data_IF_184944738624
#
_entry.id   IF_184944738624
#
_cell.length_a   1.000
_cell.length_b   1.000
_cell.length_c   1.000
_cell.angle_alpha   90.00
_cell.angle_beta   90.00
_cell.angle_gamma   90.00
#
_symmetry.space_group_name_H-M   'P 1'
#
loop_
_entity.id
_entity.type
_entity.pdbx_description
1 polymer ?
#
# COMPACT_ATOMS: atom_id res chain seq x y z
N UNK A 1 15.63 50.79 13.92
CA UNK A 1 14.68 50.75 15.02
C UNK A 1 13.05 50.61 14.38
N UNK A 2 12.30 49.60 15.23
CA UNK A 2 11.05 49.27 14.97
C UNK A 2 10.66 47.80 15.51
N UNK A 3 10.88 47.27 16.34
CA UNK A 3 10.89 46.26 16.96
C UNK A 3 9.20 45.82 17.12
N UNK A 4 8.93 44.44 16.58
CA UNK A 4 7.68 43.81 16.75
C UNK A 4 7.56 42.63 17.55
N UNK A 5 7.72 42.49 18.77
CA UNK A 5 7.37 41.25 19.52
C UNK A 5 6.54 41.11 19.89
N UNK A 6 5.48 39.75 19.19
CA UNK A 6 4.62 39.21 19.66
C UNK A 6 4.88 38.13 20.49
N UNK A 7 4.38 38.59 21.85
CA UNK A 7 4.68 38.18 22.77
C UNK A 7 3.09 36.74 22.99
N UNK A 8 3.13 35.96 22.75
CA UNK A 8 2.03 34.30 22.68
C UNK A 8 1.72 33.97 24.16
N UNK A 9 0.92 34.11 24.82
CA UNK A 9 0.39 33.97 25.94
C UNK A 9 0.25 32.64 26.37
N UNK A 10 0.72 31.68 26.83
CA UNK A 10 0.57 30.42 27.02
C UNK A 10 -0.99 29.93 28.18
N UNK A 11 -1.97 29.73 27.46
CA UNK A 11 -2.92 29.40 28.79
C UNK A 11 -2.80 28.09 29.58
N UNK A 12 -3.31 28.24 31.11
CA UNK A 12 -2.58 27.03 31.86
C UNK A 12 -3.98 26.79 32.55
N UNK A 13 -4.40 25.11 31.97
CA UNK A 13 -5.76 25.32 32.89
C UNK A 13 -6.10 23.55 32.99
N UNK A 14 -5.73 23.54 34.36
CA UNK A 14 -6.06 22.42 35.17
C UNK A 14 -6.69 20.84 34.68
N UNK A 15 -6.46 20.19 35.41
CA UNK A 15 -6.19 18.34 35.56
C UNK A 15 -7.25 17.98 36.30
N UNK A 16 -8.38 17.71 36.61
CA UNK A 16 -9.14 17.39 37.57
C UNK A 16 -9.42 15.72 37.00
N UNK A 17 -8.86 15.21 38.60
CA UNK A 17 -8.91 13.53 38.83
C UNK A 17 -9.79 13.33 39.41
N UNK A 18 -10.41 11.90 38.88
CA UNK A 18 -11.53 11.16 39.82
C UNK A 18 -11.31 10.51 39.97
N UNK A 19 -11.48 9.86 41.41
CA UNK A 19 -10.94 8.76 41.97
C UNK A 19 -12.18 7.84 42.99
N UNK A 20 -12.80 7.09 42.67
CA UNK A 20 -13.36 6.03 43.60
C UNK A 20 -14.41 6.13 44.08
N UNK A 21 -15.47 5.02 43.75
CA UNK A 21 -16.20 4.55 44.93
C UNK A 21 -16.41 2.74 44.61
N UNK A 22 -15.42 2.21 45.74
CA UNK A 22 -15.88 0.59 45.82
C UNK A 22 -17.82 0.21 46.48
N UNK A 23 -18.01 -0.84 46.01
CA UNK A 23 -19.43 -1.45 46.97
C UNK A 23 -19.74 -3.04 45.85
N UNK A 24 -19.97 -3.43 46.10
CA UNK A 24 -19.85 -4.79 47.18
C UNK A 24 -19.75 -5.75 47.00
N UNK A 25 -18.84 -6.96 47.88
CA UNK A 25 -18.96 -8.34 47.43
C UNK A 25 -20.51 -8.73 48.51
N UNK A 26 -20.97 -10.27 47.77
CA UNK A 26 -21.77 -10.93 48.71
C UNK A 26 -21.82 -12.34 47.80
N UNK A 27 -21.55 -13.14 48.73
CA UNK A 27 -21.55 -14.86 48.62
C UNK A 27 -22.64 -15.57 48.30
N UNK A 28 -22.95 -16.52 47.24
CA UNK A 28 -23.60 -17.64 48.27
C UNK A 28 -23.76 -19.11 47.29
N UNK A 29 -22.69 -19.86 47.52
CA UNK A 29 -22.31 -21.27 46.98
C UNK A 29 -23.58 -22.42 47.48
N UNK A 30 -24.12 -23.37 46.73
CA UNK A 30 -24.83 -24.45 46.87
C UNK A 30 -24.56 -25.55 45.43
N UNK A 31 -23.55 -26.67 45.64
CA UNK A 31 -23.74 -28.04 44.81
C UNK A 31 -24.80 -28.69 44.60
N UNK A 32 -25.32 -29.46 44.07
CA UNK A 32 -25.58 -30.92 43.89
C UNK A 32 -25.58 -31.94 42.76
N UNK A 33 -24.94 -32.63 42.72
CA UNK A 33 -24.53 -33.72 41.38
C UNK A 33 -26.02 -34.49 40.55
N UNK A 34 -25.58 -34.56 39.51
CA UNK A 34 -26.75 -35.23 38.79
C UNK A 34 -25.52 -35.78 37.56
N UNK A 35 -25.45 -37.32 37.86
CA UNK A 35 -24.56 -37.99 36.59
C UNK A 35 -26.08 -38.40 35.64
N UNK A 36 -25.78 -38.39 34.65
CA UNK A 36 -26.42 -39.39 33.59
C UNK A 36 -25.36 -38.81 32.84
N UNK A 37 -24.77 -40.15 32.04
CA UNK A 37 -24.25 -40.49 30.88
C UNK A 37 -24.92 -40.63 30.10
N UNK A 38 -25.06 -39.50 28.86
CA UNK A 38 -25.62 -40.22 27.59
C UNK A 38 -24.74 -40.49 26.46
N UNK A 39 -24.78 -41.76 25.31
CA UNK A 39 -23.84 -42.03 24.78
C UNK A 39 -23.00 -40.83 23.77
N UNK A 40 -21.70 -40.96 23.65
CA UNK A 40 -21.21 -40.15 22.43
C UNK A 40 -21.65 -40.43 20.97
N UNK A 41 -22.43 -39.47 20.65
CA UNK A 41 -22.65 -39.35 18.96
C UNK A 41 -21.36 -38.74 18.54
N UNK A 42 -20.71 -39.06 17.68
CA UNK A 42 -19.38 -38.79 17.28
C UNK A 42 -20.18 -38.11 15.85
N UNK A 43 -20.79 -36.68 16.58
CA UNK A 43 -20.58 -35.78 14.69
C UNK A 43 -18.98 -35.76 14.62
N UNK A 44 -18.69 -36.40 13.10
CA UNK A 44 -17.83 -36.55 11.74
C UNK A 44 -18.00 -34.63 11.78
N UNK A 45 -17.28 -33.83 12.74
CA UNK A 45 -17.47 -32.43 12.23
C UNK A 45 -16.30 -32.84 11.53
N UNK A 46 -17.13 -32.15 9.89
CA UNK A 46 -16.33 -32.12 9.15
C UNK A 46 -15.35 -30.90 9.00
N UNK A 47 -14.36 -31.48 9.15
CA UNK A 47 -13.02 -30.22 9.20
C UNK A 47 -12.98 -29.90 7.78
N UNK A 48 -13.40 -28.37 7.37
CA UNK A 48 -13.18 -27.91 6.55
C UNK A 48 -11.44 -27.60 6.89
N UNK A 49 -10.81 -27.92 5.84
CA UNK A 49 -9.40 -28.04 6.01
C UNK A 49 -9.25 -26.41 5.41
N UNK A 50 -9.27 -24.81 6.74
CA UNK A 50 -9.25 -23.61 6.18
C UNK A 50 -7.87 -23.82 5.75
N UNK A 51 -7.51 -24.04 4.68
CA UNK A 51 -6.14 -23.79 3.42
C UNK A 51 -5.41 -21.83 3.84
N UNK A 52 -4.49 -22.38 4.67
CA UNK A 52 -4.44 -20.32 4.70
C UNK A 52 -4.39 -19.68 3.63
N UNK A 53 -5.03 -18.72 3.92
CA UNK A 53 -4.92 -18.30 2.32
C UNK A 53 -3.16 -17.18 2.36
N UNK A 54 -3.03 -17.91 1.29
CA UNK A 54 -1.37 -17.00 1.36
C UNK A 54 -1.84 -15.74 0.74
N UNK A 55 -0.29 -14.96 1.44
CA UNK A 55 -0.60 -13.49 1.47
C UNK A 55 0.05 -13.19 -0.31
N UNK A 56 -0.84 -12.35 -1.08
CA UNK A 56 -0.42 -12.22 -2.51
C UNK A 56 -1.50 -12.78 -3.22
N UNK A 57 -2.70 -13.39 -2.89
CA UNK A 57 -4.12 -14.22 -3.20
C UNK A 57 -4.98 -13.41 -3.82
N UNK A 58 -5.44 -13.23 -4.85
CA UNK A 58 -6.40 -12.18 -5.62
C UNK A 58 -7.79 -12.16 -5.56
N UNK A 59 -8.36 -11.55 -5.04
CA UNK A 59 -9.47 -11.16 -4.08
C UNK A 59 -10.89 -10.99 -4.94
N UNK A 60 -10.39 -9.65 -5.99
CA UNK A 60 -11.04 -9.19 -6.62
C UNK A 60 -10.15 -8.53 -8.23
N UNK A 61 -10.56 -8.62 -9.00
CA UNK A 61 -10.38 -7.28 -10.58
C UNK A 61 -11.80 -6.58 -10.73
N UNK A 62 -11.34 -5.06 -10.41
CA UNK A 62 -12.43 -4.41 -10.64
C UNK A 62 -12.09 -3.29 -12.30
N UNK A 63 -12.66 -3.79 -12.94
CA UNK A 63 -12.20 -2.62 -14.45
C UNK A 63 -12.46 -1.04 -13.91
N UNK A 64 -11.47 -0.62 -14.35
CA UNK A 64 -11.69 1.13 -13.66
C UNK A 64 -11.16 2.55 -15.06
N UNK A 65 -10.32 1.77 -15.85
CA UNK A 65 -10.41 2.74 -16.77
C UNK A 65 -9.84 2.20 -18.25
N UNK A 66 -10.38 2.27 -19.03
CA UNK A 66 -10.11 2.15 -20.93
C UNK A 66 -9.44 3.06 -21.46
N UNK A 67 -8.48 2.76 -22.09
CA UNK A 67 -8.58 4.22 -23.07
C UNK A 67 -8.06 3.48 -24.36
N UNK A 68 -7.81 4.28 -25.53
CA UNK A 68 -7.20 3.70 -26.93
C UNK A 68 -5.37 4.83 -26.76
N UNK A 69 -4.90 4.82 -27.66
CA UNK A 69 -3.92 5.46 -27.59
C UNK A 69 -3.85 7.29 -27.89
N UNK A 70 -5.13 7.67 -28.33
CA UNK A 70 -5.61 8.87 -28.01
C UNK A 70 -6.11 9.33 -27.08
N UNK A 71 -7.13 8.91 -26.16
CA UNK A 71 -7.39 9.04 -24.58
C UNK A 71 -6.00 8.77 -23.93
N UNK A 72 -4.98 8.42 -24.05
CA UNK A 72 -3.75 8.49 -23.13
C UNK A 72 -3.00 9.58 -23.39
N UNK A 73 -3.01 10.12 -25.21
CA UNK A 73 -2.38 11.40 -25.30
C UNK A 73 -3.27 12.28 -24.57
N UNK A 74 -4.12 12.32 -24.65
CA UNK A 74 -5.27 13.41 -24.28
C UNK A 74 -4.99 13.49 -22.14
N UNK A 75 -4.48 12.88 -21.98
CA UNK A 75 -4.68 12.42 -20.43
C UNK A 75 -3.53 13.08 -19.94
N UNK A 76 -2.38 12.68 -21.11
CA UNK A 76 -0.92 13.00 -20.61
C UNK A 76 -0.95 14.85 -21.21
N UNK A 77 -1.59 14.83 -22.05
CA UNK A 77 -1.31 16.33 -22.43
C UNK A 77 -1.92 17.31 -21.86
N UNK A 78 -2.92 17.15 -21.27
CA UNK A 78 -4.18 17.89 -20.31
C UNK A 78 -3.02 18.05 -18.77
N UNK A 79 -2.37 17.36 -19.10
CA UNK A 79 -0.96 17.35 -17.50
C UNK A 79 0.20 17.57 -18.04
N UNK A 80 0.28 18.26 -18.73
CA UNK A 80 1.55 18.96 -19.67
C UNK A 80 2.73 18.16 -19.74
N UNK A 81 2.28 16.60 -19.91
CA UNK A 81 3.33 15.44 -19.95
C UNK A 81 3.68 15.32 -21.47
N UNK A 82 4.82 14.93 -21.82
CA UNK A 82 4.83 14.51 -23.20
C UNK A 82 4.22 12.95 -23.95
N UNK A 83 3.94 13.44 -25.12
CA UNK A 83 2.90 12.40 -25.56
C UNK A 83 3.65 11.63 -26.69
N UNK A 84 4.59 11.94 -26.71
CA UNK A 84 5.92 11.05 -28.35
C UNK A 84 6.10 9.70 -28.06
N UNK A 85 6.04 9.17 -26.76
CA UNK A 85 6.41 7.56 -26.37
C UNK A 85 4.97 7.16 -26.75
N UNK A 86 3.67 7.53 -26.69
CA UNK A 86 2.59 6.98 -26.86
C UNK A 86 2.46 5.82 -27.45
N UNK A 87 2.16 4.59 -27.12
CA UNK A 87 2.48 3.93 -29.08
C UNK A 87 1.25 2.89 -28.07
N UNK A 88 0.84 2.72 -27.00
CA UNK A 88 -0.33 1.34 -27.02
C UNK A 88 -1.51 2.53 -26.04
N UNK A 89 -2.91 2.09 -26.23
CA UNK A 89 -3.78 2.07 -25.33
C UNK A 89 -3.57 1.37 -23.76
N UNK A 90 -4.51 1.91 -22.95
CA UNK A 90 -4.06 1.11 -21.64
C UNK A 90 -5.54 0.55 -21.03
N UNK A 91 -5.47 -0.78 -20.42
CA UNK A 91 -6.76 -1.44 -19.99
C UNK A 91 -6.13 -1.24 -18.03
N UNK A 92 -6.83 -0.15 -17.93
CA UNK A 92 -6.52 -0.52 -15.97
C UNK A 92 -7.93 -1.22 -14.92
N UNK A 93 -7.05 -1.57 -14.43
CA UNK A 93 -7.93 -2.92 -13.30
C UNK A 93 -7.34 -2.20 -11.80
N UNK A 94 -8.48 -2.25 -10.57
CA UNK A 94 -8.03 -2.14 -9.62
C UNK A 94 -8.25 -3.42 -9.13
N UNK A 95 -7.10 -3.89 -8.52
CA UNK A 95 -7.13 -5.66 -7.65
C UNK A 95 -7.30 -5.00 -5.95
N UNK A 96 -8.33 -5.84 -5.90
CA UNK A 96 -8.24 -6.00 -4.11
C UNK A 96 -7.56 -7.55 -3.78
N UNK A 97 -6.22 -7.51 -3.22
CA UNK A 97 -5.83 -8.46 -2.79
C UNK A 97 -5.39 -9.18 -1.36
N UNK A 98 -4.81 -10.02 -0.65
CA UNK A 98 -4.71 -10.34 0.52
C UNK A 98 -3.19 -10.07 1.05
N UNK A 99 -3.17 -9.82 2.07
CA UNK A 99 -1.96 -9.20 2.85
C UNK A 99 -1.84 -9.27 4.20
N UNK A 100 -0.88 -8.54 5.03
CA UNK A 100 -0.65 -8.72 6.34
C UNK A 100 -0.48 -7.24 7.02
N UNK A 101 -0.77 -6.53 8.17
CA UNK A 101 -0.90 -5.36 8.41
C UNK A 101 1.02 -5.45 9.38
N UNK A 102 1.53 -4.00 9.76
CA UNK A 102 3.10 -4.05 10.29
C UNK A 102 3.05 -4.88 11.39
N UNK A 103 2.35 -5.47 12.20
CA UNK A 103 2.23 -6.81 13.07
C UNK A 103 1.75 -7.77 12.93
N UNK A 104 1.82 -8.72 11.56
CA UNK A 104 1.96 -9.48 10.86
C UNK A 104 0.10 -10.26 10.83
N UNK A 105 -0.77 -9.80 11.23
CA UNK A 105 -2.28 -9.78 10.95
C UNK A 105 -2.68 -10.31 9.44
N UNK A 106 -3.37 -10.86 9.24
CA UNK A 106 -4.21 -10.86 7.71
C UNK A 106 -5.11 -9.60 7.62
N UNK A 107 -4.87 -9.11 6.34
CA UNK A 107 -5.44 -8.07 6.01
C UNK A 107 -5.64 -7.98 4.56
N UNK A 108 -6.15 -6.91 3.82
CA UNK A 108 -6.44 -6.74 2.63
C UNK A 108 -5.80 -5.26 2.23
N UNK A 109 -5.51 -5.41 0.81
CA UNK A 109 -5.47 -3.72 0.21
C UNK A 109 -5.40 -3.58 -1.40
N UNK A 110 -5.18 -2.82 -1.55
CA UNK A 110 -5.73 -2.77 -3.05
C UNK A 110 -4.27 -1.82 -3.81
N UNK A 111 -4.63 -2.01 -5.58
CA UNK A 111 -3.99 -1.60 -6.12
C UNK A 111 -4.56 -1.12 -7.25
N UNK A 112 -3.89 -1.09 -8.36
CA UNK A 112 -3.95 -0.64 -9.85
C UNK A 112 -2.47 -1.52 -10.47
N UNK A 113 -3.61 -2.29 -11.07
CA UNK A 113 -2.63 -3.04 -12.55
C UNK A 113 -2.62 -2.50 -13.61
N UNK A 114 -2.31 -1.97 -14.46
CA UNK A 114 -2.01 -1.29 -15.94
C UNK A 114 -1.46 -2.07 -16.79
N UNK A 115 -2.30 -2.32 -17.95
CA UNK A 115 -1.78 -3.04 -18.89
C UNK A 115 -1.88 -2.61 -20.38
N UNK A 116 -1.05 -2.05 -21.03
CA UNK A 116 -0.96 -2.18 -22.86
C UNK A 116 -2.43 -3.00 -23.72
N UNK A 117 -3.09 -2.05 -24.11
CA UNK A 117 -4.06 -2.85 -25.47
C UNK A 117 -2.96 -2.82 -26.53
N UNK A 118 -2.57 -4.10 -26.66
CA UNK A 118 -1.76 -4.14 -27.62
C UNK A 118 -0.20 -4.45 -27.68
N UNK A 119 0.95 -4.75 -28.08
CA UNK A 119 2.17 -5.07 -27.99
C UNK A 119 2.49 -6.27 -27.43
N UNK A 120 3.95 -6.78 -26.85
CA UNK A 120 4.14 -8.21 -26.64
C UNK A 120 3.21 -8.52 -25.56
N UNK A 121 2.96 -10.11 -25.77
CA UNK A 121 2.16 -10.99 -24.96
C UNK A 121 2.46 -11.36 -23.80
N UNK A 122 3.70 -11.40 -23.54
CA UNK A 122 4.48 -11.31 -22.33
C UNK A 122 5.00 -9.89 -21.89
N UNK A 123 4.25 -9.21 -20.64
CA UNK A 123 4.77 -8.40 -20.73
C UNK A 123 5.56 -8.19 -19.58
N UNK A 124 7.04 -7.38 -19.37
CA UNK A 124 7.93 -6.98 -18.33
C UNK A 124 7.06 -5.91 -17.39
N UNK A 125 7.42 -5.77 -16.16
CA UNK A 125 7.20 -5.16 -14.86
C UNK A 125 7.37 -3.87 -14.54
N UNK A 126 6.56 -3.01 -14.23
CA UNK A 126 7.15 -1.21 -13.51
C UNK A 126 6.32 -1.72 -12.41
N UNK A 127 7.10 -1.91 -11.23
CA UNK A 127 6.36 -1.66 -10.25
C UNK A 127 6.79 -0.34 -9.81
N UNK A 128 5.22 0.32 -9.61
CA UNK A 128 5.18 1.83 -9.29
C UNK A 128 4.79 2.29 -8.52
N UNK A 129 6.10 2.65 -7.35
CA UNK A 129 5.21 3.09 -6.09
C UNK A 129 4.97 4.65 -5.60
N UNK A 130 4.17 5.00 -5.09
CA UNK A 130 3.37 6.25 -5.26
C UNK A 130 4.13 7.37 -3.93
N UNK A 131 4.15 8.40 -4.24
CA UNK A 131 4.22 9.36 -2.87
C UNK A 131 3.26 9.23 -1.81
N UNK A 132 3.49 10.43 -0.92
CA UNK A 132 2.70 10.39 0.10
C UNK A 132 1.41 11.24 -0.26
N UNK A 133 0.77 10.48 0.18
CA UNK A 133 -1.32 10.48 0.04
C UNK A 133 -1.94 10.53 1.44
N UNK A 134 -2.51 12.09 1.64
CA UNK A 134 -3.29 12.05 2.38
C UNK A 134 -5.24 11.96 2.77
N UNK A 135 -5.23 11.91 1.76
CA UNK A 135 -6.87 11.55 1.23
C UNK A 135 -6.60 9.81 0.51
N UNK A 136 -6.93 8.48 1.21
CA UNK A 136 -7.11 7.56 0.65
C UNK A 136 -7.58 7.21 -0.61
N UNK A 137 -8.57 8.22 -1.17
CA UNK A 137 -9.24 8.32 -2.53
C UNK A 137 -8.50 8.61 -3.60
N UNK A 138 -7.05 9.21 -3.18
CA UNK A 138 -6.31 9.83 -4.39
C UNK A 138 -5.09 8.56 -4.66
N UNK A 139 -5.42 7.46 -4.08
CA UNK A 139 -4.52 6.35 -4.06
C UNK A 139 -4.52 5.77 -5.68
N UNK A 140 -3.97 4.92 -6.47
CA UNK A 140 -3.48 5.26 -8.02
C UNK A 140 -5.01 3.75 -8.47
N UNK A 141 -5.09 2.80 -7.55
CA UNK A 141 -6.70 2.53 -7.80
C UNK A 141 -8.06 3.16 -7.56
N UNK A 142 -8.03 4.03 -7.27
CA UNK A 142 -9.21 4.58 -6.89
C UNK A 142 -9.02 6.34 -7.80
N UNK A 143 -8.40 6.98 -8.21
CA UNK A 143 -8.33 8.19 -8.87
C UNK A 143 -7.78 8.40 -9.96
N UNK A 144 -8.03 8.87 -11.11
CA UNK A 144 -7.61 8.83 -12.32
C UNK A 144 -7.45 10.72 -12.71
N UNK A 145 -6.01 10.84 -11.52
CA UNK A 145 -5.44 12.16 -11.30
C UNK A 145 -3.98 11.90 -11.68
N UNK A 146 -3.09 12.92 -11.55
CA UNK A 146 -1.71 13.03 -11.83
C UNK A 146 -0.96 11.82 -11.20
N UNK A 147 -1.72 11.03 -10.16
CA UNK A 147 -1.05 10.22 -9.65
C UNK A 147 -1.16 9.03 -10.58
N UNK A 148 -1.80 8.57 -11.95
CA UNK A 148 -1.48 7.90 -12.70
C UNK A 148 -0.73 8.23 -13.88
N UNK A 149 -0.16 9.21 -14.04
CA UNK A 149 0.56 9.47 -15.08
C UNK A 149 1.86 8.52 -15.18
N UNK A 150 2.58 8.14 -13.98
CA UNK A 150 3.76 7.51 -14.01
C UNK A 150 3.47 6.11 -14.58
N UNK A 151 1.67 5.60 -14.14
CA UNK A 151 1.27 4.24 -14.82
C UNK A 151 1.17 4.45 -16.00
N UNK A 152 0.00 5.63 -16.67
CA UNK A 152 0.05 5.52 -18.18
C UNK A 152 1.59 5.83 -19.31
N UNK A 153 2.32 6.57 -18.63
CA UNK A 153 3.88 6.71 -19.02
C UNK A 153 4.24 5.07 -19.45
N UNK A 154 4.40 4.23 -18.63
CA UNK A 154 5.25 3.23 -18.26
C UNK A 154 3.98 2.17 -19.58
N UNK A 155 3.22 2.22 -18.77
CA UNK A 155 1.82 1.14 -19.60
C UNK A 155 1.84 1.03 -21.46
N UNK A 156 1.73 2.90 -21.70
CA UNK A 156 1.66 2.85 -23.37
C UNK A 156 2.92 2.62 -24.15
N UNK A 157 4.23 2.55 -23.24
CA UNK A 157 5.34 2.25 -23.91
C UNK A 157 5.50 0.52 -24.00
N UNK A 158 4.54 -0.16 -23.63
CA UNK A 158 4.32 -1.28 -23.39
C UNK A 158 4.84 -2.50 -22.01
N UNK A 159 4.82 -1.86 -21.41
CA UNK A 159 5.19 -2.74 -19.97
C UNK A 159 3.79 -2.68 -19.35
N UNK A 160 3.95 -4.02 -18.46
CA UNK A 160 2.58 -3.78 -17.22
C UNK A 160 2.98 -2.77 -16.43
N UNK A 161 2.50 -2.20 -15.52
CA UNK A 161 2.39 -1.63 -14.25
C UNK A 161 1.80 -2.21 -13.37
N UNK A 162 2.57 -2.47 -12.21
CA UNK A 162 1.58 -2.60 -10.76
C UNK A 162 2.19 -1.78 -9.72
N UNK A 163 1.16 -0.94 -9.35
CA UNK A 163 1.37 0.40 -8.25
C UNK A 163 0.31 0.37 -7.15
N UNK A 164 1.14 -0.57 -5.62
CA UNK A 164 0.10 -0.62 -4.89
C UNK A 164 -0.09 0.49 -4.21
N UNK A 165 -1.05 0.67 -3.94
CA UNK A 165 -1.86 1.54 -2.68
C UNK A 165 -1.46 1.92 -1.06
N UNK A 166 -0.73 0.74 -1.55
CA UNK A 166 -0.08 0.38 0.57
C UNK A 166 -1.73 0.17 1.13
N UNK A 167 -1.16 -0.03 2.72
CA UNK A 167 -2.03 -0.33 3.48
C UNK A 167 -2.80 0.95 4.15
N UNK A 168 -4.24 0.75 3.88
CA UNK A 168 -4.95 1.79 4.68
C UNK A 168 -5.59 3.44 3.55
N UNK A 169 -4.67 3.08 2.53
CA UNK A 169 -5.26 3.75 1.20
C UNK A 169 -5.94 3.09 0.56
N UNK A 170 -6.92 3.58 -1.04
CA UNK A 170 -7.50 3.44 -1.51
C UNK A 170 -9.70 2.84 -0.90
N UNK A 171 -9.04 1.67 -1.28
CA UNK A 171 -10.41 0.69 -0.70
C UNK A 171 -9.62 -0.13 0.20
N UNK A 172 -8.94 -0.08 0.76
CA UNK A 172 -7.99 -1.26 2.23
C UNK A 172 -8.41 -0.29 3.06
N UNK A 173 -8.65 -1.25 4.28
CA UNK A 173 -9.22 -1.38 5.80
C UNK A 173 -7.95 -0.54 6.49
N UNK A 174 -8.59 0.36 7.37
CA UNK A 174 -7.21 0.73 8.54
C UNK A 174 -7.21 2.05 8.07
N UNK A 175 -5.92 2.34 8.80
CA UNK A 175 -4.98 3.94 8.70
C UNK A 175 -3.84 3.58 7.41
N UNK A 176 -3.35 3.87 6.99
CA UNK A 176 -2.19 4.48 6.07
C UNK A 176 -1.17 4.22 7.36
N UNK A 177 0.14 3.05 7.34
CA UNK A 177 1.02 3.01 8.60
C UNK A 177 2.24 4.00 7.53
N UNK A 178 2.09 5.03 7.78
CA UNK A 178 2.72 6.26 6.71
C UNK A 178 4.00 5.72 7.22
N UNK A 179 5.30 5.86 6.25
CA UNK A 179 6.67 5.46 6.70
C UNK A 179 7.19 4.12 7.27
N UNK A 180 5.85 3.50 7.42
CA UNK A 180 6.49 1.98 8.00
C UNK A 180 7.12 0.83 6.53
N UNK A 181 8.55 1.00 6.32
CA UNK A 181 9.05 0.28 5.27
C UNK A 181 8.42 -1.06 5.23
N UNK A 182 8.36 -1.62 6.47
CA UNK A 182 8.14 -3.38 6.46
C UNK A 182 6.72 -3.99 5.61
N UNK A 183 5.70 -2.95 6.18
CA UNK A 183 4.15 -2.96 5.76
C UNK A 183 4.00 -2.67 4.11
N UNK A 184 4.99 -1.50 3.67
CA UNK A 184 5.13 -0.89 2.15
C UNK A 184 5.61 -2.13 1.36
N UNK A 185 6.68 -2.77 2.05
CA UNK A 185 7.29 -3.62 1.02
C UNK A 185 6.28 -5.05 1.07
N UNK A 186 5.58 -5.25 2.18
CA UNK A 186 5.06 -6.37 2.02
C UNK A 186 3.76 -6.30 1.22
N UNK A 187 3.83 -5.24 1.32
CA UNK A 187 1.80 -5.16 0.35
C UNK A 187 2.50 -5.03 -1.22
N UNK A 188 3.34 -4.42 -1.66
CA UNK A 188 4.23 -4.40 -2.98
C UNK A 188 4.16 -5.51 -3.59
N UNK A 189 5.13 -6.71 -2.39
CA UNK A 189 5.36 -7.57 -2.77
C UNK A 189 4.14 -8.86 -2.97
N UNK A 190 3.08 -8.63 -1.91
CA UNK A 190 1.72 -9.06 -2.48
C UNK A 190 0.79 -8.36 -3.73
N UNK A 191 1.20 -7.44 -3.71
CA UNK A 191 0.38 -6.50 -5.09
C UNK A 191 0.87 -7.32 -6.50
N UNK A 192 1.83 -7.62 -6.13
CA UNK A 192 3.61 -8.29 -7.69
C UNK A 192 2.21 -9.82 -7.74
N UNK A 193 2.53 -10.54 -7.11
CA UNK A 193 1.50 -11.67 -6.85
C UNK A 193 0.36 -11.52 -7.18
N UNK A 194 -1.16 -10.95 -6.52
CA UNK A 194 -1.68 -10.48 -6.99
C UNK A 194 -2.25 -10.23 -8.37
N UNK A 195 -1.37 -9.44 -8.85
CA UNK A 195 -0.99 -9.00 -10.12
C UNK A 195 -0.87 -10.18 -11.56
N UNK A 196 0.22 -10.75 -11.84
CA UNK A 196 0.70 -11.86 -11.90
C UNK A 196 -0.65 -12.84 -12.28
N UNK A 197 -1.59 -13.34 -10.81
CA UNK A 197 -2.54 -13.83 -11.21
C UNK A 197 -4.02 -13.39 -11.68
N UNK A 198 -4.38 -11.96 -11.59
CA UNK A 198 -4.44 -11.30 -12.69
C UNK A 198 -4.43 -11.14 -14.33
N UNK A 199 -3.32 -10.82 -14.07
CA UNK A 199 -2.87 -10.77 -15.73
C UNK A 199 -2.75 -11.80 -16.19
N UNK A 200 -2.61 -13.05 -15.88
CA UNK A 200 -2.64 -14.60 -16.07
C UNK A 200 -4.31 -14.78 -16.55
N UNK A 201 -5.22 -14.48 -15.67
CA UNK A 201 -6.81 -14.38 -16.13
C UNK A 201 -7.00 -13.38 -17.11
N UNK A 202 -6.15 -12.19 -17.47
CA UNK A 202 -6.61 -11.44 -18.12
C UNK A 202 -6.19 -12.09 -19.78
N UNK A 203 -5.55 -12.93 -20.11
CA UNK A 203 -4.61 -13.25 -21.34
C UNK A 203 -3.08 -12.70 -21.44
N UNK A 204 -2.46 -11.81 -20.55
CA UNK A 204 -1.82 -11.10 -20.58
C UNK A 204 -0.51 -11.37 -19.51
N UNK A 205 -0.40 -12.42 -19.54
CA UNK A 205 1.35 -12.87 -18.95
C UNK A 205 2.30 -12.11 -18.46
N UNK A 206 2.54 -11.98 -17.03
CA UNK A 206 3.48 -11.42 -17.10
C UNK A 206 4.84 -11.84 -16.87
N UNK A 207 5.95 -11.21 -17.62
CA UNK A 207 7.33 -12.10 -17.18
C UNK A 207 7.84 -12.00 -15.71
N UNK A 208 8.72 -12.58 -15.08
CA UNK A 208 9.06 -11.98 -13.24
C UNK A 208 10.29 -11.43 -13.29
N UNK A 209 10.26 -10.37 -14.43
CA UNK A 209 11.26 -9.24 -14.30
C UNK A 209 10.60 -7.77 -13.96
N UNK A 210 11.30 -7.40 -12.88
CA UNK A 210 10.71 -6.47 -12.18
C UNK A 210 11.39 -4.86 -12.13
N UNK A 211 11.08 -4.09 -12.86
CA UNK A 211 11.42 -2.55 -12.74
C UNK A 211 10.79 -1.84 -12.01
N UNK A 212 11.82 -1.46 -10.78
CA UNK A 212 11.12 -0.87 -9.36
C UNK A 212 11.21 0.53 -9.76
N UNK A 213 10.32 1.61 -9.71
CA UNK A 213 10.38 2.84 -9.40
C UNK A 213 9.65 3.73 -8.07
N UNK A 214 9.48 4.65 -7.69
CA UNK A 214 8.35 5.40 -7.00
C UNK A 214 9.17 6.35 -6.57
N UNK A 215 8.50 7.77 -6.09
CA UNK A 215 8.81 8.89 -5.98
C UNK A 215 8.30 9.77 -4.25
N UNK A 216 9.23 10.28 -3.61
CA UNK A 216 9.12 10.67 -2.40
C UNK A 216 9.23 9.83 -1.62
N UNK A 217 8.11 9.18 -0.89
CA UNK A 217 7.40 8.19 0.24
C UNK A 217 8.18 7.32 -0.77
N UNK A 218 7.51 6.84 -2.06
CA UNK A 218 7.27 5.64 -2.69
C UNK A 218 8.99 5.49 -3.63
N UNK A 219 9.81 6.65 -3.25
CA UNK A 219 11.30 6.28 -3.64
C UNK A 219 11.63 5.63 -2.36
N UNK A 220 11.50 5.64 -1.09
CA UNK A 220 12.29 4.57 -0.14
C UNK A 220 11.39 3.48 -0.13
N UNK A 221 10.14 3.33 -0.63
CA UNK A 221 9.31 2.09 -1.15
C UNK A 221 10.05 1.42 -1.73
N UNK A 222 10.13 2.02 -3.40
CA UNK A 222 10.97 1.27 -4.34
C UNK A 222 12.08 0.56 -3.83
N UNK A 223 12.82 1.57 -3.41
CA UNK A 223 14.33 0.76 -2.55
C UNK A 223 13.83 0.43 -1.90
N UNK A 224 13.55 -0.19 -1.36
CA UNK A 224 13.28 -1.59 -0.14
C UNK A 224 12.13 -2.51 -0.55
N UNK A 225 11.62 -2.46 -1.59
CA UNK A 225 11.08 -3.53 -2.27
C UNK A 225 12.60 -3.82 -3.22
N UNK A 226 13.36 -3.26 -3.79
CA UNK A 226 14.33 -3.75 -4.69
C UNK A 226 15.20 -4.51 -3.91
N UNK A 227 15.45 -4.30 -2.51
CA UNK A 227 16.18 -4.56 -1.84
C UNK A 227 15.56 -6.06 -1.55
N UNK A 228 14.68 -6.61 -0.93
CA UNK A 228 13.45 -7.47 -0.71
C UNK A 228 13.58 -8.55 -1.96
N UNK A 229 13.49 -8.06 -3.49
CA UNK A 229 13.59 -8.72 -4.05
C UNK A 229 14.89 -9.48 -4.61
N UNK A 230 15.79 -8.71 -4.56
CA UNK A 230 17.27 -9.15 -4.45
C UNK A 230 17.46 -10.22 -3.32
N UNK A 231 16.81 -10.06 -2.28
CA UNK A 231 16.70 -11.22 -0.99
C UNK A 231 15.90 -12.13 -1.26
N UNK A 232 15.30 -12.21 -2.50
CA UNK A 232 14.72 -13.40 -2.67
C UNK A 232 13.61 -13.27 -2.01
N UNK A 233 12.61 -12.12 -1.55
CA UNK A 233 10.89 -12.02 -1.09
C UNK A 233 9.94 -12.81 -1.57
N UNK A 234 10.44 -12.61 -3.21
CA UNK A 234 9.80 -13.86 -3.99
C UNK A 234 10.30 -15.20 -5.08
N UNK A 235 9.84 -15.94 -5.35
CA UNK A 235 10.77 -17.04 -6.13
C UNK A 235 10.41 -16.73 -7.72
N UNK A 236 9.80 -15.95 -7.90
CA UNK A 236 9.22 -15.29 -9.27
C UNK A 236 9.86 -14.19 -9.82
N UNK A 237 9.19 -13.20 -9.28
CA UNK A 237 9.76 -12.16 -9.42
C UNK A 237 11.24 -11.73 -9.27
N UNK A 238 11.84 -11.00 -9.74
CA UNK A 238 13.52 -10.74 -9.65
C UNK A 238 13.39 -9.12 -10.36
N UNK A 239 13.97 -8.70 -9.48
CA UNK A 239 14.85 -7.15 -9.88
C UNK A 239 15.69 -7.49 -11.00
N UNK A 240 15.30 -6.28 -12.00
CA UNK A 240 16.09 -5.89 -13.42
C UNK A 240 16.82 -4.84 -13.55
N UNK A 241 16.04 -3.59 -12.81
CA UNK A 241 16.54 -2.01 -12.55
C UNK A 241 15.38 -1.56 -11.66
N UNK A 242 16.35 -0.85 -10.79
CA UNK A 242 15.75 -0.08 -9.95
C UNK A 242 16.23 1.85 -9.82
N UNK A 243 15.25 2.58 -9.75
CA UNK A 243 14.91 3.98 -10.30
C UNK A 243 14.38 4.44 -9.22
N UNK A 244 14.60 4.96 -7.80
CA UNK A 244 13.69 5.47 -6.93
C UNK A 244 14.01 6.72 -7.01
N UNK A 245 13.24 7.65 -6.88
CA UNK A 245 13.60 9.09 -7.24
C UNK A 245 13.08 9.65 -5.49
N UNK A 246 14.14 10.53 -4.89
CA UNK A 246 13.58 11.76 -4.12
C UNK A 246 13.15 10.96 -2.88
N UNK A 247 13.80 10.03 -2.38
CA UNK A 247 13.15 9.10 -1.61
C UNK A 247 13.51 9.39 -0.49
N UNK A 248 13.50 9.65 1.17
CA UNK A 248 14.02 9.48 1.86
C UNK A 248 14.76 8.12 2.72
N UNK A 249 16.10 7.91 2.40
CA UNK A 249 16.42 7.09 2.63
C UNK A 249 17.30 6.69 3.97
N UNK A 250 17.69 7.64 4.95
CA UNK A 250 17.99 7.94 5.50
C UNK A 250 17.39 9.02 6.43
N UNK A 251 16.19 8.86 7.08
CA UNK A 251 15.38 9.18 7.74
C UNK A 251 15.93 10.17 9.37
N UNK A 252 16.68 8.40 9.61
CA UNK A 252 16.68 8.85 11.13
C UNK A 252 18.75 10.11 11.08
N UNK A 253 19.62 9.84 10.22
CA UNK A 253 20.76 10.80 10.05
C UNK A 253 20.33 11.81 9.35
N UNK A 254 19.57 12.00 8.32
CA UNK A 254 19.12 13.71 8.17
C UNK A 254 18.06 14.41 8.77
N UNK A 255 17.25 13.64 9.08
CA UNK A 255 15.72 14.22 9.97
C UNK A 255 15.95 15.10 11.30
N UNK A 256 16.52 13.87 12.13
CA UNK A 256 16.40 14.30 13.33
C UNK A 256 17.60 15.27 13.65
N UNK A 257 18.96 14.98 13.01
CA UNK A 257 19.70 16.46 13.38
C UNK A 257 19.25 17.68 12.22
N UNK A 258 18.63 17.69 11.54
CA UNK A 258 18.19 18.61 10.92
C UNK A 258 17.23 19.83 12.11
N UNK A 259 16.43 18.97 12.39
CA UNK A 259 15.45 19.18 13.66
C UNK A 259 16.24 20.35 14.80
N UNK A 260 17.64 19.80 15.43
CA UNK A 260 18.11 20.20 16.42
C UNK A 260 19.32 21.55 15.51
N UNK A 261 19.66 21.38 14.55
CA UNK A 261 20.32 21.96 13.69
C UNK A 261 19.93 24.01 13.05
N UNK A 262 18.30 23.43 13.33
CA UNK A 262 17.69 24.42 12.28
C UNK A 262 17.46 24.38 11.12
N UNK A 263 18.06 23.44 10.28
CA UNK A 263 18.23 23.07 8.47
C UNK A 263 16.66 22.98 8.40
N UNK A 264 15.69 22.38 9.47
CA UNK A 264 14.48 22.24 9.15
C UNK A 264 13.48 23.05 10.18
N UNK A 265 12.36 23.74 9.77
CA UNK A 265 11.46 24.14 10.89
C UNK A 265 10.83 23.28 11.32
N UNK A 266 10.40 23.68 12.42
CA UNK A 266 9.94 22.43 13.69
C UNK A 266 8.34 21.98 12.77
N UNK A 267 7.66 22.40 12.23
CA UNK A 267 6.55 22.28 11.88
C UNK A 267 6.84 20.95 10.46
N UNK A 268 7.61 20.87 9.56
CA UNK A 268 7.94 20.52 8.55
C UNK A 268 8.94 19.07 9.16
N UNK A 269 9.67 19.32 10.13
CA UNK A 269 10.73 18.15 10.76
C UNK A 269 10.20 17.26 11.50
N UNK A 270 8.64 16.98 12.06
CA UNK A 270 8.10 16.54 12.26
C UNK A 270 7.09 15.69 11.08
N UNK A 271 7.10 16.07 10.08
CA UNK A 271 6.21 14.79 9.04
C UNK A 271 6.90 13.82 9.03
N UNK A 272 7.89 13.22 8.96
CA UNK A 272 8.65 11.98 8.63
C UNK A 272 9.12 11.08 10.51
N UNK A 273 8.72 11.64 11.22
CA UNK A 273 8.56 11.10 12.61
C UNK A 273 7.35 11.01 13.53
#
# INVERSE_FOLDING_TARGET
MSDNTHKTVKSKETRRIWRTRRGGALLAAALLAGLAAAPAATAAASSSTHRPVSRGTLVSVTPVASHDAGGVKKFLAERDMATDSVQYGVAAYRLTYRTVDPYGKATTATGLLTLPVGGKHRLDIVSDTHGTMVNRDYAPSVAEDFGRVPSYLNATAGRAVVAPDYLGLGKGPGRHPYMDTGSSVTASVDMLRAARTAADRLGRPLSGDVYATGFSQGGQVAMALGRALEGGADRYFRLKALAPVSGPYDLAGEEIPALFDGRVNDASGLIYL
#
